data_IF_326200828569
#
_entry.id   IF_326200828569
#
_cell.length_a   1.000
_cell.length_b   1.000
_cell.length_c   1.000
_cell.angle_alpha   90.00
_cell.angle_beta   90.00
_cell.angle_gamma   90.00
#
_symmetry.space_group_name_H-M   'P 1'
#
loop_
_entity.id
_entity.type
_entity.pdbx_description
1 polymer ?
#
# COMPACT_ATOMS: atom_id res chain seq x y z
N UNK A 1 -39.75 6.66 -1.02
CA UNK A 1 -39.90 8.33 -1.75
C UNK A 1 -39.61 9.05 -0.68
N UNK A 2 -38.36 9.38 -0.32
CA UNK A 2 -38.00 10.31 1.04
C UNK A 2 -36.68 11.06 0.38
N UNK A 3 -37.16 12.37 -0.10
CA UNK A 3 -35.75 13.28 -0.56
C UNK A 3 -35.25 13.73 0.36
N UNK A 4 -33.70 13.44 1.06
CA UNK A 4 -33.60 14.29 2.21
C UNK A 4 -32.46 15.45 0.89
N UNK A 5 -32.81 16.58 0.90
CA UNK A 5 -31.38 17.36 0.38
C UNK A 5 -30.71 17.73 0.81
N UNK A 6 -29.35 18.01 0.05
CA UNK A 6 -28.02 18.89 0.78
C UNK A 6 -28.54 20.23 0.73
N UNK A 7 -27.74 20.79 2.23
CA UNK A 7 -27.63 22.21 2.08
C UNK A 7 -26.81 22.44 1.17
N UNK A 8 -27.69 23.72 0.42
CA UNK A 8 -26.54 24.96 -0.53
C UNK A 8 -25.31 25.38 0.14
N UNK A 9 -24.05 25.09 -0.66
CA UNK A 9 -23.07 25.77 -0.25
C UNK A 9 -22.74 27.09 -0.44
N UNK A 10 -22.83 28.14 0.38
CA UNK A 10 -22.37 29.61 0.63
C UNK A 10 -21.27 29.53 0.24
N UNK A 11 -21.06 29.76 -1.34
CA UNK A 11 -19.71 30.44 -1.42
C UNK A 11 -18.77 31.47 -0.33
N UNK A 12 -17.67 31.18 0.04
CA UNK A 12 -16.92 32.17 0.48
C UNK A 12 -16.79 33.24 -0.66
N UNK A 13 -16.29 34.28 -0.23
CA UNK A 13 -16.09 35.95 -0.76
C UNK A 13 -14.26 35.05 -1.38
N UNK A 14 -14.14 35.19 -3.01
CA UNK A 14 -13.10 35.12 -3.40
C UNK A 14 -12.41 36.22 -3.73
N UNK A 15 -11.25 36.59 -2.86
CA UNK A 15 -10.52 37.40 -3.16
C UNK A 15 -9.76 37.83 -4.51
N UNK A 16 -9.67 38.31 -4.85
CA UNK A 16 -9.18 38.74 -6.27
C UNK A 16 -7.28 38.36 -5.94
N UNK A 17 -7.45 37.16 -6.86
CA UNK A 17 -5.85 36.86 -6.53
C UNK A 17 -4.80 37.92 -7.66
N UNK A 18 -3.96 39.03 -7.11
CA UNK A 18 -3.15 39.66 -7.56
C UNK A 18 -2.12 38.83 -8.46
N UNK A 19 -2.39 39.18 -9.81
CA UNK A 19 -2.02 38.72 -10.98
C UNK A 19 -0.01 38.96 -10.62
N UNK A 20 0.42 39.06 -9.63
CA UNK A 20 2.16 39.38 -8.88
C UNK A 20 3.11 38.49 -8.84
N UNK A 21 1.69 36.97 -9.15
CA UNK A 21 2.80 35.77 -8.95
C UNK A 21 3.19 35.68 -9.98
N UNK A 22 3.30 35.81 -11.26
CA UNK A 22 3.73 35.63 -12.51
C UNK A 22 5.16 35.75 -12.81
N UNK A 23 6.02 36.20 -12.15
CA UNK A 23 7.50 36.67 -12.20
C UNK A 23 7.72 35.45 -11.66
N UNK A 24 7.66 34.37 -11.16
CA UNK A 24 8.68 33.15 -11.20
C UNK A 24 9.81 32.79 -12.55
N UNK A 25 9.05 32.73 -14.14
CA UNK A 25 9.52 32.39 -15.21
C UNK A 25 10.71 33.44 -15.33
N UNK A 26 10.92 35.00 -14.42
CA UNK A 26 11.89 35.81 -15.00
C UNK A 26 12.96 35.61 -13.74
N UNK A 27 13.09 34.96 -12.61
CA UNK A 27 13.55 35.16 -11.67
C UNK A 27 14.56 33.75 -11.91
N UNK A 28 14.52 33.11 -12.53
CA UNK A 28 15.24 31.44 -12.77
C UNK A 28 16.66 32.05 -13.15
N UNK A 29 17.97 31.97 -12.47
CA UNK A 29 18.87 32.13 -13.38
C UNK A 29 18.96 31.17 -14.79
N UNK A 30 19.99 32.26 -15.50
CA UNK A 30 20.30 31.82 -16.95
C UNK A 30 20.62 30.17 -17.19
N UNK A 31 21.05 29.49 -16.69
CA UNK A 31 21.62 27.84 -16.36
C UNK A 31 19.82 27.16 -16.79
N UNK A 32 18.79 27.73 -15.88
CA UNK A 32 17.53 26.80 -15.80
C UNK A 32 16.78 26.93 -17.12
N UNK A 33 16.85 27.85 -17.89
CA UNK A 33 16.26 28.14 -18.99
C UNK A 33 16.38 27.05 -20.41
N UNK A 34 17.84 26.74 -20.29
CA UNK A 34 17.95 25.88 -21.32
C UNK A 34 18.20 24.61 -20.79
N UNK A 35 17.81 24.23 -19.95
CA UNK A 35 17.34 23.03 -19.05
C UNK A 35 16.08 22.66 -19.51
N UNK A 36 15.27 23.59 -19.54
CA UNK A 36 13.90 23.29 -19.85
C UNK A 36 13.74 23.10 -21.08
N UNK A 37 14.20 23.74 -22.24
CA UNK A 37 14.45 23.74 -24.00
C UNK A 37 15.13 22.14 -24.17
N UNK A 38 15.74 21.92 -23.33
CA UNK A 38 16.53 20.74 -23.73
C UNK A 38 15.22 19.19 -23.39
N UNK A 39 14.85 19.37 -22.06
CA UNK A 39 13.89 18.43 -21.29
C UNK A 39 12.47 18.49 -22.34
N UNK A 40 11.76 19.72 -22.36
CA UNK A 40 10.71 19.70 -22.82
C UNK A 40 10.32 19.72 -24.36
N UNK A 41 11.40 20.21 -25.01
CA UNK A 41 11.21 20.60 -26.78
C UNK A 41 12.41 19.39 -27.16
N UNK A 42 13.22 19.10 -26.80
CA UNK A 42 14.18 18.23 -27.23
C UNK A 42 14.32 16.79 -26.59
N UNK A 43 13.46 16.37 -25.32
CA UNK A 43 13.11 15.00 -25.22
C UNK A 43 14.28 14.08 -24.61
N UNK A 44 15.22 15.04 -24.20
CA UNK A 44 16.31 14.49 -23.33
C UNK A 44 16.14 14.07 -22.35
N UNK A 45 17.18 13.04 -21.80
CA UNK A 45 17.08 12.86 -20.67
C UNK A 45 17.53 13.39 -19.59
N UNK A 46 16.77 13.53 -18.18
CA UNK A 46 16.64 14.97 -17.16
C UNK A 46 18.06 14.28 -16.37
N UNK A 47 18.51 13.21 -16.20
CA UNK A 47 19.32 12.67 -15.78
C UNK A 47 20.46 12.77 -16.42
N UNK A 48 20.72 12.55 -18.04
CA UNK A 48 22.28 13.00 -18.40
C UNK A 48 22.82 14.40 -18.50
N UNK A 49 21.56 15.23 -17.69
CA UNK A 49 22.06 16.62 -18.17
C UNK A 49 22.19 17.21 -16.58
N UNK A 50 22.17 16.57 -15.61
CA UNK A 50 22.99 17.01 -14.27
C UNK A 50 24.10 16.75 -14.32
N UNK A 51 25.00 17.91 -13.47
CA UNK A 51 26.01 17.74 -13.18
C UNK A 51 26.50 17.14 -12.52
N UNK A 52 27.87 16.14 -12.37
CA UNK A 52 27.91 14.60 -12.16
C UNK A 52 28.02 14.49 -10.29
N UNK A 53 28.08 16.28 -9.37
CA UNK A 53 27.73 16.15 -8.60
C UNK A 53 26.52 16.09 -7.54
N UNK A 54 25.65 16.14 -8.40
CA UNK A 54 24.17 16.14 -8.25
C UNK A 54 23.83 14.23 -8.23
N UNK A 55 24.37 13.76 -9.41
CA UNK A 55 24.13 12.20 -9.57
C UNK A 55 23.97 11.60 -8.08
N UNK A 56 24.70 11.96 -7.34
CA UNK A 56 24.74 11.11 -5.71
C UNK A 56 23.38 11.57 -5.06
N UNK A 57 22.88 12.73 -5.12
CA UNK A 57 21.53 12.92 -4.83
C UNK A 57 20.89 12.28 -6.22
N UNK A 58 20.59 11.34 -6.35
CA UNK A 58 19.53 10.85 -7.09
C UNK A 58 18.52 10.49 -5.69
N UNK A 59 17.95 11.57 -5.35
CA UNK A 59 16.89 11.47 -4.46
C UNK A 59 16.04 10.24 -5.06
N UNK A 60 16.08 8.78 -4.50
CA UNK A 60 15.34 7.34 -4.34
C UNK A 60 13.80 8.27 -4.09
N UNK A 61 13.39 8.81 -5.38
CA UNK A 61 12.21 9.21 -5.36
C UNK A 61 11.41 7.83 -4.55
N UNK A 62 10.32 8.00 -3.82
CA UNK A 62 9.25 6.72 -3.11
C UNK A 62 7.98 6.66 -4.30
N UNK A 63 8.51 5.59 -4.53
CA UNK A 63 7.46 5.06 -5.79
C UNK A 63 6.49 4.46 -5.33
N UNK A 64 5.74 4.28 -6.09
CA UNK A 64 5.08 2.84 -5.98
C UNK A 64 5.06 1.36 -5.24
N UNK A 65 6.23 0.96 -5.90
CA UNK A 65 7.15 0.15 -5.18
C UNK A 65 7.02 0.38 -3.69
N UNK A 66 7.58 1.21 -2.74
CA UNK A 66 8.26 1.72 -1.97
C UNK A 66 6.28 1.49 -0.95
N UNK A 67 5.50 2.17 -1.79
CA UNK A 67 4.16 2.37 -1.19
C UNK A 67 3.71 0.87 -0.84
N UNK A 68 3.73 -0.11 -1.72
CA UNK A 68 3.11 -1.19 -1.92
C UNK A 68 3.77 -2.30 -1.54
N UNK A 69 4.94 -2.92 -1.90
CA UNK A 69 5.91 -3.83 -1.96
C UNK A 69 6.16 -3.87 -0.75
N UNK A 70 6.87 -3.12 -0.51
CA UNK A 70 8.02 -2.66 0.52
C UNK A 70 7.17 -2.52 1.92
N UNK A 71 6.30 -1.59 1.77
CA UNK A 71 5.20 -1.39 3.13
C UNK A 71 4.35 -2.84 3.28
N UNK A 72 3.89 -3.68 2.11
CA UNK A 72 3.09 -5.02 2.60
C UNK A 72 4.48 -5.87 3.37
N UNK A 73 5.82 -5.63 3.27
CA UNK A 73 6.58 -6.96 3.29
C UNK A 73 7.09 -6.58 5.39
N UNK A 74 6.75 -4.84 5.75
CA UNK A 74 6.81 -4.38 6.50
C UNK A 74 5.65 -4.78 7.91
N UNK A 75 4.60 -4.99 7.12
CA UNK A 75 3.13 -5.15 7.77
C UNK A 75 2.69 -7.10 7.73
N UNK A 76 3.77 -8.11 7.02
CA UNK A 76 3.59 -9.15 6.95
C UNK A 76 4.39 -9.66 8.23
N UNK A 77 6.01 -8.86 8.42
CA UNK A 77 6.85 -9.23 9.04
C UNK A 77 6.22 -8.57 10.64
N UNK A 78 5.08 -7.59 10.80
CA UNK A 78 4.48 -7.25 11.85
C UNK A 78 3.31 -8.45 12.29
N UNK A 79 2.85 -8.96 11.55
CA UNK A 79 2.33 -9.89 11.49
C UNK A 79 2.47 -11.71 12.00
N UNK A 80 3.29 -11.57 11.65
CA UNK A 80 4.48 -12.72 12.07
C UNK A 80 5.03 -12.21 13.42
N UNK A 81 5.34 -11.13 14.01
CA UNK A 81 5.75 -11.10 15.00
C UNK A 81 4.24 -11.43 16.32
N UNK A 82 3.33 -10.47 15.62
CA UNK A 82 1.81 -10.03 16.55
C UNK A 82 1.30 -11.91 16.46
N UNK A 83 1.60 -12.32 15.75
CA UNK A 83 0.89 -13.78 15.74
C UNK A 83 1.48 -14.99 16.75
N UNK A 84 2.78 -14.48 16.26
CA UNK A 84 3.89 -15.33 17.70
C UNK A 84 3.56 -15.03 18.88
N UNK A 85 3.19 -13.54 19.15
CA UNK A 85 2.57 -13.40 20.75
C UNK A 85 1.45 -13.69 20.91
N UNK A 86 0.52 -13.93 20.31
CA UNK A 86 -0.76 -14.23 20.22
C UNK A 86 -1.13 -15.92 20.47
N UNK A 87 -0.10 -16.97 19.65
CA UNK A 87 0.09 -18.46 19.63
C UNK A 87 0.58 -18.86 21.09
N UNK A 88 1.50 -17.66 21.89
CA UNK A 88 1.83 -18.28 23.19
C UNK A 88 1.04 -17.87 24.36
N UNK A 89 -0.27 -17.34 24.05
CA UNK A 89 -1.35 -16.95 24.90
C UNK A 89 -1.97 -18.28 25.74
N UNK A 90 -2.49 -17.93 26.69
CA UNK A 90 -2.83 -19.51 27.24
C UNK A 90 -4.18 -19.88 26.12
N UNK A 91 -4.96 -18.97 25.61
CA UNK A 91 -6.42 -19.08 25.23
C UNK A 91 -6.07 -19.17 23.49
N UNK A 92 -5.22 -19.37 23.26
CA UNK A 92 -4.49 -19.03 21.65
C UNK A 92 -5.12 -19.48 20.57
N UNK A 93 -5.67 -20.95 20.79
CA UNK A 93 -6.55 -21.93 20.28
C UNK A 93 -7.96 -21.28 19.68
N UNK A 94 -8.17 -20.64 20.51
CA UNK A 94 -9.88 -19.98 20.26
C UNK A 94 -9.74 -18.34 19.08
N UNK A 95 -8.64 -17.96 19.27
CA UNK A 95 -8.40 -16.78 18.53
C UNK A 95 -8.56 -16.39 17.09
N UNK A 96 -8.39 -17.87 15.52
CA UNK A 96 -8.81 -17.46 14.96
C UNK A 96 -9.90 -17.35 14.50
N UNK A 97 -10.86 -17.90 15.03
CA UNK A 97 -12.73 -17.90 15.01
C UNK A 97 -12.78 -16.28 15.61
N UNK A 98 -12.22 -15.81 16.52
CA UNK A 98 -12.37 -14.67 17.19
C UNK A 98 -12.76 -13.21 16.32
N UNK A 99 -13.68 -12.41 16.55
CA UNK A 99 -13.94 -11.39 16.03
C UNK A 99 -13.99 -10.21 16.88
N UNK A 100 -14.12 -8.78 16.27
CA UNK A 100 -14.16 -7.31 16.85
C UNK A 100 -15.82 -7.70 16.89
N UNK A 101 -16.74 -7.83 15.85
CA UNK A 101 -17.77 -7.83 15.89
C UNK A 101 -18.61 -8.28 15.07
N UNK A 102 -20.22 -8.77 15.50
CA UNK A 102 -20.37 -10.57 15.28
C UNK A 102 -20.71 -10.41 13.59
N UNK A 103 -21.00 -9.04 13.24
CA UNK A 103 -20.85 -9.21 11.72
C UNK A 103 -19.59 -9.26 10.82
N UNK A 104 -19.00 -8.95 11.72
CA UNK A 104 -17.10 -9.12 11.37
C UNK A 104 -16.87 -10.16 10.82
N UNK A 105 -15.62 -10.48 9.80
CA UNK A 105 -14.94 -11.72 9.75
C UNK A 105 -13.85 -12.35 10.77
N UNK A 106 -13.57 -13.27 10.89
CA UNK A 106 -12.60 -13.85 12.40
C UNK A 106 -11.46 -13.31 12.07
N UNK A 107 -10.51 -13.79 13.24
CA UNK A 107 -9.13 -13.37 13.00
C UNK A 107 -8.22 -13.89 11.47
N UNK A 108 -8.48 -15.19 11.62
CA UNK A 108 -8.46 -16.09 10.27
C UNK A 108 -8.84 -15.68 8.99
N UNK A 109 -9.52 -15.10 8.80
CA UNK A 109 -10.05 -14.45 7.69
C UNK A 109 -9.28 -12.53 7.22
N UNK A 110 -8.85 -12.41 8.32
CA UNK A 110 -8.08 -10.98 8.50
C UNK A 110 -6.75 -10.97 8.01
N UNK A 111 -6.03 -11.84 8.64
CA UNK A 111 -4.37 -12.28 8.11
C UNK A 111 -4.52 -12.97 6.65
N UNK A 112 -5.62 -13.71 6.80
CA UNK A 112 -5.52 -14.19 4.64
C UNK A 112 -5.64 -12.94 3.63
N UNK A 113 -6.66 -12.23 4.24
CA UNK A 113 -6.93 -10.89 3.31
C UNK A 113 -6.08 -9.97 3.08
N UNK A 114 -4.75 -10.01 4.72
CA UNK A 114 -3.43 -8.98 4.24
C UNK A 114 -2.73 -9.62 3.18
N UNK A 115 -2.75 -11.56 3.50
CA UNK A 115 -2.19 -11.93 2.65
C UNK A 115 -2.15 -12.24 0.87
N UNK A 116 -3.44 -12.61 0.87
CA UNK A 116 -3.97 -12.02 -0.38
C UNK A 116 -4.06 -10.58 -1.01
N UNK A 117 -3.99 -9.50 -0.36
CA UNK A 117 -4.19 -8.41 -0.95
C UNK A 117 -2.43 -7.77 -1.21
N UNK A 118 -1.80 -8.25 -0.53
CA UNK A 118 -0.02 -8.00 -0.68
C UNK A 118 0.30 -9.10 -1.77
N UNK A 119 -0.25 -10.23 -1.94
CA UNK A 119 -0.03 -11.32 -3.32
C UNK A 119 -0.38 -10.41 -4.89
N UNK A 120 -1.56 -10.04 -4.43
CA UNK A 120 -2.68 -9.46 -5.62
C UNK A 120 -1.65 -8.09 -6.27
N UNK A 121 -1.23 -7.13 -5.69
CA UNK A 121 -0.26 -5.98 -5.36
C UNK A 121 0.79 -6.76 -6.01
N UNK A 122 1.40 -7.73 -5.86
CA UNK A 122 3.06 -7.81 -6.42
C UNK A 122 2.40 -8.61 -7.74
N UNK A 123 1.20 -9.20 -7.90
CA UNK A 123 0.62 -9.80 -8.95
C UNK A 123 0.93 -8.78 -10.35
N UNK A 124 -0.08 -7.79 -10.20
CA UNK A 124 -0.25 -6.67 -10.65
C UNK A 124 0.72 -5.40 -10.80
N UNK A 125 1.96 -5.39 -10.30
CA UNK A 125 3.20 -4.84 -10.26
C UNK A 125 4.55 -5.47 -11.25
N UNK A 126 4.04 -6.95 -11.30
CA UNK A 126 4.58 -7.95 -12.45
C UNK A 126 3.83 -7.62 -13.52
N UNK A 127 2.54 -7.14 -14.26
CA UNK A 127 1.52 -6.85 -15.33
C UNK A 127 1.48 -8.60 -15.34
N UNK A 128 1.06 -9.34 -13.89
CA UNK A 128 0.32 -10.58 -14.07
C UNK A 128 -1.16 -10.17 -14.07
N UNK A 129 -2.09 -11.65 -14.11
CA UNK A 129 -3.77 -11.39 -13.98
C UNK A 129 -3.09 -11.01 -12.99
N UNK A 130 -3.84 -10.70 -12.25
CA UNK A 130 -4.46 -10.81 -10.56
C UNK A 130 -5.76 -10.75 -10.69
N UNK A 131 -6.37 -12.33 -10.28
CA UNK A 131 -7.12 -12.79 -9.49
C UNK A 131 -7.30 -12.90 -7.86
N UNK A 132 -7.72 -12.20 -7.10
CA UNK A 132 -8.51 -12.03 -6.03
C UNK A 132 -9.06 -13.53 -5.35
N UNK A 133 -8.21 -14.07 -4.83
CA UNK A 133 -8.44 -15.48 -4.53
C UNK A 133 -9.86 -15.36 -3.48
N UNK A 134 -10.37 -15.96 -3.27
CA UNK A 134 -11.88 -16.12 -2.18
C UNK A 134 -10.57 -17.01 -0.77
N UNK A 135 -11.62 -16.88 0.58
CA UNK A 135 -11.21 -17.27 1.75
C UNK A 135 -11.31 -18.72 1.63
N UNK A 136 -12.16 -19.36 0.93
CA UNK A 136 -12.89 -20.49 0.92
C UNK A 136 -11.47 -21.53 0.05
N UNK A 137 -11.05 -20.57 -0.55
CA UNK A 137 -9.89 -21.30 -1.83
C UNK A 137 -8.25 -21.34 -0.65
N UNK A 138 -8.24 -20.85 0.38
CA UNK A 138 -7.07 -21.48 1.06
C UNK A 138 -7.50 -20.70 2.50
N UNK A 139 -8.05 -21.73 3.15
CA UNK A 139 -8.44 -20.90 4.60
C UNK A 139 -7.38 -21.22 5.39
N UNK A 140 -6.63 -20.26 6.92
CA UNK A 140 -5.88 -20.18 7.32
C UNK A 140 -6.54 -20.54 9.19
N UNK A 141 -6.97 -21.79 9.32
CA UNK A 141 -7.30 -21.79 10.12
C UNK A 141 -6.37 -22.28 11.83
N UNK A 142 -5.29 -21.85 11.11
CA UNK A 142 -4.36 -22.64 12.42
C UNK A 142 -2.54 -21.61 12.21
N UNK A 143 -2.23 -21.38 13.85
CA UNK A 143 -0.74 -20.31 13.08
C UNK A 143 -0.11 -20.78 12.34
N UNK A 144 0.09 -22.22 12.25
CA UNK A 144 1.01 -22.55 11.53
C UNK A 144 0.61 -22.87 10.20
N UNK A 145 -0.64 -22.67 9.67
CA UNK A 145 -1.20 -22.08 8.20
C UNK A 145 -1.35 -20.60 8.23
N UNK A 146 -1.74 -19.91 8.91
CA UNK A 146 -0.95 -18.54 8.72
C UNK A 146 0.35 -17.99 8.24
N UNK A 147 1.58 -18.68 9.74
CA UNK A 147 2.76 -18.05 9.80
C UNK A 147 3.29 -18.62 7.79
N UNK A 148 3.39 -19.80 7.81
CA UNK A 148 3.01 -20.29 6.22
C UNK A 148 2.56 -19.90 5.19
N UNK A 149 0.96 -19.24 5.38
CA UNK A 149 1.26 -18.02 4.49
C UNK A 149 2.01 -17.10 4.53
N UNK A 150 1.74 -16.17 4.97
CA UNK A 150 2.98 -15.16 5.21
C UNK A 150 4.01 -15.30 4.74
N UNK A 151 4.80 -16.47 5.32
CA UNK A 151 6.17 -16.89 4.46
C UNK A 151 6.11 -16.65 3.47
N UNK A 152 5.29 -17.80 2.28
CA UNK A 152 5.15 -17.61 1.15
C UNK A 152 4.90 -16.28 0.53
N UNK A 153 3.71 -15.67 0.98
CA UNK A 153 4.08 -14.28 -0.08
C UNK A 153 5.18 -13.05 0.50
N UNK A 154 6.04 -13.32 1.78
CA UNK A 154 6.97 -12.69 1.74
C UNK A 154 8.22 -12.91 0.90
N UNK A 155 8.22 -14.49 0.45
CA UNK A 155 9.19 -14.66 -0.55
C UNK A 155 8.40 -14.65 -2.07
N UNK A 156 7.58 -14.56 -2.42
CA UNK A 156 6.90 -13.78 -3.36
C UNK A 156 7.03 -12.26 -3.56
N UNK A 157 6.77 -11.55 -2.47
CA UNK A 157 7.51 -10.53 -2.42
C UNK A 157 8.72 -10.11 -2.90
N UNK A 158 9.44 -10.49 -2.66
CA UNK A 158 11.06 -10.64 -2.53
C UNK A 158 11.49 -10.79 -4.13
N UNK A 159 10.58 -11.61 -4.92
CA UNK A 159 10.51 -11.72 -6.28
C UNK A 159 10.32 -10.56 -7.48
N UNK A 160 9.80 -9.22 -6.96
CA UNK A 160 9.45 -7.60 -7.29
C UNK A 160 10.52 -7.39 -7.31
N UNK A 161 11.12 -7.47 -8.86
CA UNK A 161 11.66 -6.37 -8.88
C UNK A 161 11.50 -4.87 -9.05
N UNK A 162 12.22 -3.82 -8.69
CA UNK A 162 11.71 -2.58 -8.07
C UNK A 162 11.35 -1.67 -9.39
N UNK A 163 12.56 -1.53 -10.14
CA UNK A 163 12.37 -0.83 -11.74
C UNK A 163 11.47 -1.16 -12.48
N UNK A 164 11.03 -2.30 -12.59
CA UNK A 164 9.58 -3.49 -13.77
C UNK A 164 8.35 -3.24 -13.07
N UNK A 165 8.33 -2.88 -11.99
CA UNK A 165 6.79 -2.44 -10.89
C UNK A 165 6.71 -0.90 -11.11
N UNK A 166 7.83 -0.45 -10.93
CA UNK A 166 7.60 1.35 -11.10
C UNK A 166 6.92 1.18 -12.27
N UNK A 167 7.84 0.72 -13.95
CA UNK A 167 6.76 0.69 -15.35
C UNK A 167 5.98 -0.01 -15.15
N UNK A 168 5.32 -0.73 -14.47
CA UNK A 168 4.39 -1.48 -14.27
C UNK A 168 2.93 -0.30 -13.57
N UNK A 169 3.63 0.30 -13.19
CA UNK A 169 2.62 1.30 -12.70
C UNK A 169 1.73 2.01 -13.21
N UNK A 170 2.54 2.66 -14.54
CA UNK A 170 1.33 2.99 -15.16
C UNK A 170 0.70 2.33 -16.12
N UNK A 171 0.78 0.83 -16.44
CA UNK A 171 0.73 0.11 -17.38
C UNK A 171 -0.61 -0.38 -16.79
N UNK A 172 -1.80 -0.77 -17.47
CA UNK A 172 -3.00 -1.27 -17.18
C UNK A 172 -3.15 -2.42 -17.61
N UNK A 173 -3.65 -3.09 -16.32
CA UNK A 173 -4.06 -4.53 -16.37
C UNK A 173 -5.92 -5.29 -15.74
N UNK A 174 -6.09 -6.09 -16.06
CA UNK A 174 -7.71 -6.54 -16.14
C UNK A 174 -7.83 -7.36 -14.42
N UNK A 175 -8.11 -6.71 -13.55
CA UNK A 175 -8.34 -7.26 -12.11
C UNK A 175 -9.82 -7.09 -11.69
N UNK A 176 -9.60 -8.80 -11.59
CA UNK A 176 -11.14 -9.64 -11.33
C UNK A 176 -11.31 -9.75 -9.62
N UNK A 177 -12.10 -8.36 -9.29
CA UNK A 177 -12.46 -8.64 -7.82
C UNK A 177 -13.53 -9.27 -7.49
N UNK A 178 -14.01 -10.35 -8.31
CA UNK A 178 -15.15 -11.28 -8.28
C UNK A 178 -16.06 -10.62 -7.77
N UNK A 179 -16.77 -11.11 -6.52
CA UNK A 179 -18.24 -10.88 -6.35
C UNK A 179 -18.39 -9.54 -5.94
N UNK A 180 -17.57 -8.75 -5.14
CA UNK A 180 -17.45 -7.07 -4.55
C UNK A 180 -17.81 -6.21 -5.97
N UNK A 181 -17.00 -6.06 -7.04
CA UNK A 181 -17.42 -5.25 -8.19
C UNK A 181 -16.98 -5.77 -9.43
N UNK A 182 -16.71 -6.86 -9.71
CA UNK A 182 -16.73 -7.93 -11.14
C UNK A 182 -15.16 -7.46 -11.31
N UNK A 183 -14.74 -7.91 -12.57
CA UNK A 183 -13.55 -7.13 -13.56
C UNK A 183 -13.58 -5.78 -13.53
N UNK A 184 -12.43 -4.96 -13.29
CA UNK A 184 -11.74 -3.60 -14.16
C UNK A 184 -10.79 -3.75 -14.58
N UNK A 185 -10.46 -2.65 -15.19
CA UNK A 185 -9.58 -2.81 -16.12
C UNK A 185 -8.59 -1.39 -15.52
N UNK A 186 -7.83 -1.79 -14.66
CA UNK A 186 -6.89 -0.34 -13.75
C UNK A 186 -5.27 -0.45 -14.29
N UNK A 187 -4.91 0.80 -14.06
CA UNK A 187 -3.19 0.78 -14.33
C UNK A 187 -2.88 0.08 -12.10
N UNK A 188 -1.27 -0.18 -12.57
CA UNK A 188 -1.22 -0.90 -11.61
C UNK A 188 -0.92 0.21 -10.18
N UNK A 189 -0.58 1.45 -10.51
CA UNK A 189 -0.75 2.52 -9.43
C UNK A 189 -2.56 2.69 -8.97
N UNK A 190 -3.56 2.68 -9.63
CA UNK A 190 -4.75 3.14 -9.65
C UNK A 190 -5.34 1.81 -8.79
N UNK A 191 -5.17 0.79 -9.13
CA UNK A 191 -5.37 -0.44 -7.88
C UNK A 191 -4.36 -0.46 -6.64
N UNK A 192 -3.11 -0.23 -6.20
CA UNK A 192 -2.72 -0.45 -5.59
C UNK A 192 -3.05 0.90 -4.73
N UNK A 193 -3.24 1.93 -4.90
CA UNK A 193 -3.51 3.14 -4.22
C UNK A 193 -5.10 3.14 -3.78
N UNK A 194 -6.34 2.79 -4.77
CA UNK A 194 -7.50 2.56 -4.21
C UNK A 194 -7.94 1.11 -3.69
N UNK A 195 -7.45 0.75 -3.76
CA UNK A 195 -7.38 -1.19 -3.57
C UNK A 195 -6.75 -1.60 -2.80
N UNK A 196 -5.64 -1.63 -3.06
CA UNK A 196 -4.34 -2.42 -2.25
C UNK A 196 -4.02 -2.35 -0.79
N UNK A 197 -2.87 -0.88 -1.04
CA UNK A 197 -2.83 -0.34 0.21
C UNK A 197 -3.89 0.08 1.42
N UNK A 198 -4.95 0.19 0.63
CA UNK A 198 -5.95 0.48 2.46
C UNK A 198 -6.67 -0.71 2.61
N UNK A 199 -7.00 -1.56 2.14
CA UNK A 199 -7.78 -2.75 2.20
C UNK A 199 -6.34 -3.56 3.35
N UNK A 200 -5.37 -3.92 3.34
CA UNK A 200 -4.21 -4.60 3.67
C UNK A 200 -3.77 -3.28 5.12
N UNK A 201 -3.88 -2.44 5.16
CA UNK A 201 -3.61 -1.99 6.49
C UNK A 201 -5.01 -1.97 7.28
N UNK A 202 -6.03 -1.75 6.84
CA UNK A 202 -7.44 -2.08 7.05
C UNK A 202 -7.20 -3.09 7.97
N UNK A 203 -6.95 -4.45 7.08
CA UNK A 203 -7.12 -6.14 7.99
C UNK A 203 -6.04 -6.40 8.93
N UNK A 204 -4.94 -5.50 8.96
CA UNK A 204 -4.14 -5.97 9.43
C UNK A 204 -4.74 -5.00 11.10
N UNK A 205 -4.82 -3.81 10.89
CA UNK A 205 -5.10 -3.16 12.02
C UNK A 205 -6.23 -4.08 12.84
N UNK A 206 -7.27 -3.97 12.15
CA UNK A 206 -8.48 -5.50 12.43
C UNK A 206 -7.92 -6.93 13.06
N UNK A 207 -6.84 -7.19 12.74
CA UNK A 207 -6.32 -8.47 13.09
C UNK A 207 -5.47 -8.00 14.46
N UNK A 208 -4.91 -7.52 14.59
CA UNK A 208 -4.42 -6.56 15.75
C UNK A 208 -5.34 -6.56 16.78
N UNK A 209 -6.54 -5.64 16.56
CA UNK A 209 -7.36 -5.22 17.58
C UNK A 209 -8.31 -6.58 18.26
N UNK A 210 -8.38 -7.18 16.97
CA UNK A 210 -9.31 -8.82 17.51
C UNK A 210 -8.28 -9.67 18.39
N UNK A 211 -6.93 -9.68 18.29
CA UNK A 211 -6.09 -10.02 19.43
C UNK A 211 -5.71 -9.31 20.59
N UNK A 212 -5.71 -8.17 20.57
CA UNK A 212 -5.44 -7.01 21.65
C UNK A 212 -7.16 -6.83 22.71
N UNK A 213 -7.91 -7.14 22.07
CA UNK A 213 -9.30 -7.12 22.93
C UNK A 213 -9.70 -8.84 23.67
N UNK A 214 -8.78 -9.60 22.79
CA UNK A 214 -8.99 -10.80 23.73
C UNK A 214 -7.61 -11.58 24.31
N UNK A 215 -7.09 -10.49 24.92
CA UNK A 215 -6.03 -10.02 26.24
C UNK A 215 -4.51 -10.59 25.92
N UNK A 216 -4.08 -10.24 24.54
CA UNK A 216 -2.76 -10.15 23.95
C UNK A 216 -2.25 -8.98 24.42
N UNK A 217 -0.74 -9.71 25.15
CA UNK A 217 0.19 -7.94 25.10
C UNK A 217 0.45 -7.86 23.93
N UNK A 218 -0.34 -6.98 23.16
CA UNK A 218 0.73 -6.36 21.99
C UNK A 218 0.32 -4.40 21.99
N UNK A 219 1.68 -4.29 22.44
CA UNK A 219 1.72 -2.40 22.29
C UNK A 219 1.60 -1.98 20.52
N UNK A 220 1.92 -0.37 20.43
CA UNK A 220 1.81 0.20 19.21
C UNK A 220 3.23 -0.51 18.31
N UNK A 221 4.39 -0.75 19.43
CA UNK A 221 5.46 -1.31 18.60
C UNK A 221 5.18 -2.92 18.07
N UNK A 222 4.63 -2.98 18.34
CA UNK A 222 4.29 -4.75 17.78
C UNK A 222 3.58 -4.59 16.38
N UNK A 223 3.26 -3.54 15.86
CA UNK A 223 2.70 -3.09 14.26
C UNK A 223 3.75 -2.38 14.08
N UNK A 224 4.21 -1.40 14.35
CA UNK A 224 4.93 -0.50 13.92
C UNK A 224 6.13 -0.46 13.48
N UNK A 225 7.07 -1.50 14.87
CA UNK A 225 8.54 -1.49 14.29
C UNK A 225 9.46 -2.38 13.23
N UNK A 226 8.74 -3.04 12.81
CA UNK A 226 9.20 -3.46 11.11
C UNK A 226 9.25 -1.81 10.27
N UNK A 227 8.15 -1.38 10.48
CA UNK A 227 8.34 0.29 9.80
C UNK A 227 8.97 1.28 10.18
N UNK A 228 9.03 0.91 11.52
CA UNK A 228 10.41 2.18 11.93
C UNK A 228 12.16 1.53 12.34
N UNK A 229 12.39 0.35 12.40
CA UNK A 229 13.31 -0.37 11.76
C UNK A 229 13.79 -0.18 10.41
N UNK A 230 13.01 0.00 9.41
CA UNK A 230 13.42 -0.47 8.36
C UNK A 230 13.48 1.48 7.76
N UNK A 231 12.61 2.63 8.03
CA UNK A 231 12.61 3.57 7.58
C UNK A 231 12.90 4.83 8.53
N UNK A 232 13.07 4.94 10.18
CA UNK A 232 13.31 5.70 10.85
C UNK A 232 14.76 5.41 11.73
N UNK A 233 15.05 4.10 11.71
CA UNK A 233 16.79 3.87 12.32
C UNK A 233 16.53 3.92 13.88
N UNK A 234 15.34 3.49 14.51
CA UNK A 234 14.72 2.67 15.49
C UNK A 234 15.41 1.14 15.97
#
# INVERSE_FOLDING_TARGET
>A
MAASGFPSSALLPQRPISLDQYDLYNTLDAPIHGLIRKVVVRGENLTALLPARHRHAAIMSYTIYDASIVAAKHLLTALQGIITKAEAHPEAASFPDRRLAPDMLPLSFQIWSVCAVAEAQALTLQQKEAARKEYEEDPLPTYATMRARIEQVLAFLDTVDRDAAVEAATKTTIIDFKRAVGKKELTGAAFCAGAGIPNMYFHAIIAFAILRNAGVELGKLDYLGPFFMANIGM
#
